data_IF_093318500653
#
_entry.id   IF_093318500653
#
_cell.length_a   1.000
_cell.length_b   1.000
_cell.length_c   1.000
_cell.angle_alpha   90.00
_cell.angle_beta   90.00
_cell.angle_gamma   90.00
#
_symmetry.space_group_name_H-M   'P 1'
#
loop_
_entity.id
_entity.type
_entity.pdbx_description
1 polymer ?
#
# COMPACT_ATOMS: atom_id res chain seq x y z
N UNK A 1 1.14 -9.73 5.89
CA UNK A 1 0.20 -8.39 5.92
C UNK A 1 -0.55 -8.12 4.29
N UNK A 2 -1.30 -8.00 4.30
CA UNK A 2 -2.22 -7.71 3.49
C UNK A 2 -3.24 -6.43 3.65
N UNK A 3 -3.13 -5.53 2.40
CA UNK A 3 -3.84 -4.07 2.17
C UNK A 3 -5.27 -4.75 1.46
N UNK A 4 -6.43 -4.60 2.53
CA UNK A 4 -7.74 -4.52 1.40
C UNK A 4 -7.92 -3.44 0.58
N UNK A 5 -8.33 -4.14 -1.17
CA UNK A 5 -8.37 -3.38 -1.76
C UNK A 5 -7.64 -2.28 -1.97
N UNK A 6 -6.48 -2.30 -1.78
CA UNK A 6 -5.71 -1.21 -2.14
C UNK A 6 -5.69 -0.51 -2.81
N UNK A 7 -5.95 -0.58 -4.73
CA UNK A 7 -5.86 0.04 -5.71
C UNK A 7 -7.45 0.58 -5.42
N UNK A 8 -7.83 -0.03 -4.77
CA UNK A 8 -9.68 0.73 -5.09
C UNK A 8 -9.81 2.16 -3.64
N UNK A 9 -8.87 2.11 -2.57
CA UNK A 9 -8.88 2.89 -1.33
C UNK A 9 -7.89 3.78 -1.44
N UNK A 10 -6.87 4.08 -2.07
CA UNK A 10 -6.30 5.39 -2.41
C UNK A 10 -6.70 6.71 -2.21
N UNK A 11 -6.08 7.20 -1.55
CA UNK A 11 -6.64 8.34 -1.44
C UNK A 11 -6.07 9.53 -2.26
N UNK A 12 -6.47 10.03 -3.22
CA UNK A 12 -5.74 11.13 -4.52
C UNK A 12 -5.09 11.97 -3.29
N UNK A 13 -5.54 12.72 -3.01
CA UNK A 13 -4.28 14.02 -1.96
C UNK A 13 -3.80 13.20 -1.57
N UNK A 14 -3.83 12.54 -0.62
CA UNK A 14 -2.76 11.80 -0.04
C UNK A 14 -1.74 11.13 -0.60
N UNK A 15 -1.75 10.80 -2.08
CA UNK A 15 -1.06 9.92 -3.25
C UNK A 15 -0.63 11.58 -3.59
N UNK A 16 -1.54 12.43 -4.09
CA UNK A 16 -0.53 13.75 -4.47
C UNK A 16 -0.04 14.41 -4.17
N UNK A 17 0.12 14.91 -2.85
CA UNK A 17 1.19 15.01 -1.79
C UNK A 17 2.51 14.68 -1.68
N UNK A 18 2.65 13.00 -1.87
CA UNK A 18 3.88 12.42 -2.21
C UNK A 18 4.51 12.31 -3.21
N UNK A 19 3.72 12.42 -4.36
CA UNK A 19 3.93 13.09 -6.00
C UNK A 19 4.96 14.03 -5.65
N UNK A 20 4.03 15.22 -5.53
CA UNK A 20 4.53 16.60 -5.07
C UNK A 20 5.82 16.72 -4.52
N UNK A 21 6.00 15.81 -3.57
CA UNK A 21 7.96 16.28 -2.75
C UNK A 21 8.61 15.87 -3.69
N UNK A 22 8.03 15.14 -5.03
CA UNK A 22 9.75 14.29 -5.72
C UNK A 22 8.83 15.26 -7.42
N UNK A 23 8.50 15.25 -7.78
CA UNK A 23 7.69 15.75 -9.07
C UNK A 23 6.95 17.61 -8.98
N UNK A 24 8.00 18.10 -9.50
CA UNK A 24 7.56 19.99 -9.22
C UNK A 24 6.63 20.32 -10.52
N UNK A 25 7.20 19.59 -11.40
CA UNK A 25 6.12 20.16 -12.85
C UNK A 25 4.32 20.67 -12.40
N UNK A 26 3.81 21.23 -12.31
CA UNK A 26 2.85 21.94 -12.21
C UNK A 26 1.56 20.95 -13.28
N UNK A 27 1.94 20.74 -14.84
CA UNK A 27 1.33 20.39 -15.21
C UNK A 27 1.25 19.27 -15.50
N UNK A 28 2.19 18.45 -15.31
CA UNK A 28 2.71 16.92 -14.87
C UNK A 28 1.83 16.61 -13.89
N UNK A 29 1.69 17.15 -12.74
CA UNK A 29 1.24 16.98 -11.51
C UNK A 29 -0.77 17.28 -11.56
N UNK A 30 -0.92 18.05 -12.32
CA UNK A 30 -2.14 18.10 -13.22
C UNK A 30 -2.81 17.05 -13.86
N UNK A 31 -2.37 16.70 -14.88
CA UNK A 31 -1.93 15.57 -15.66
C UNK A 31 -2.34 14.29 -14.87
N UNK A 32 -1.50 13.93 -13.99
CA UNK A 32 -1.40 12.81 -12.91
C UNK A 32 -2.44 12.71 -12.53
N UNK A 33 -3.26 14.03 -11.76
CA UNK A 33 -4.65 14.34 -10.95
C UNK A 33 -5.92 13.97 -11.78
N UNK A 34 -6.20 14.46 -12.88
CA UNK A 34 -6.97 14.04 -14.38
C UNK A 34 -6.98 12.18 -14.11
N UNK A 35 -5.64 11.67 -14.51
CA UNK A 35 -5.88 10.26 -14.55
C UNK A 35 -6.84 9.95 -13.50
N UNK A 36 -5.93 10.05 -12.18
CA UNK A 36 -6.67 9.27 -11.08
C UNK A 36 -8.09 10.12 -11.02
N UNK A 37 -8.47 10.94 -11.16
CA UNK A 37 -10.25 11.43 -11.17
C UNK A 37 -10.73 10.90 -12.56
N UNK A 38 -10.45 10.22 -13.38
CA UNK A 38 -10.96 10.08 -15.31
C UNK A 38 -12.26 8.70 -14.12
N UNK A 39 -13.12 9.21 -14.41
CA UNK A 39 -14.01 8.02 -13.67
C UNK A 39 -13.72 6.80 -14.56
N UNK A 40 -14.60 5.90 -13.81
CA UNK A 40 -14.71 4.02 -14.48
C UNK A 40 -15.97 4.14 -15.04
N UNK A 41 -16.21 3.57 -16.53
CA UNK A 41 -17.30 2.68 -17.25
C UNK A 41 -17.66 1.81 -16.42
N UNK A 42 -19.06 1.54 -15.81
CA UNK A 42 -19.30 0.89 -15.01
C UNK A 42 -21.05 0.32 -16.08
N UNK A 43 -21.44 -0.68 -16.56
CA UNK A 43 -22.40 -1.13 -17.15
C UNK A 43 -23.09 0.16 -17.74
N UNK A 44 -22.33 0.49 -18.96
CA UNK A 44 -22.59 1.74 -19.46
C UNK A 44 -22.62 3.49 -18.71
N UNK A 45 -22.60 2.93 -17.95
CA UNK A 45 -22.40 4.69 -16.89
C UNK A 45 -21.16 4.76 -16.41
N UNK A 46 -20.69 6.10 -16.79
CA UNK A 46 -19.76 7.07 -16.14
C UNK A 46 -19.45 7.15 -14.76
N UNK A 47 -19.10 6.21 -13.78
CA UNK A 47 -18.97 6.53 -12.21
C UNK A 47 -17.90 7.70 -12.11
N UNK A 48 -17.80 8.92 -11.15
CA UNK A 48 -16.73 9.34 -10.57
C UNK A 48 -16.04 8.42 -10.08
N UNK A 49 -15.09 8.71 -9.60
CA UNK A 49 -13.57 8.16 -9.09
C UNK A 49 -13.00 9.29 -8.02
N UNK A 50 -13.72 9.05 -6.84
CA UNK A 50 -13.72 9.82 -6.02
C UNK A 50 -12.23 9.26 -5.10
N UNK A 51 -11.96 8.13 -4.69
CA UNK A 51 -10.96 7.30 -4.50
C UNK A 51 -10.36 6.19 -5.11
N UNK A 52 -9.50 5.76 -5.11
CA UNK A 52 -8.76 4.59 -5.63
C UNK A 52 -7.51 4.83 -6.89
N UNK A 53 -6.85 4.03 -7.27
CA UNK A 53 -6.08 4.10 -8.88
C UNK A 53 -7.02 3.57 -9.63
N UNK A 54 -6.35 3.64 -10.86
CA UNK A 54 -7.51 3.10 -11.87
C UNK A 54 -6.22 1.28 -12.09
N UNK A 55 -7.11 -0.11 -11.92
CA UNK A 55 -6.61 -0.76 -12.09
C UNK A 55 -6.27 -1.51 -13.63
N UNK A 56 -5.20 -1.81 -13.33
CA UNK A 56 -4.70 -1.44 -15.28
C UNK A 56 -4.23 -0.80 -16.06
N UNK A 57 -3.93 0.31 -15.37
CA UNK A 57 -3.51 1.68 -15.49
C UNK A 57 -1.48 1.50 -15.83
N UNK A 58 -0.77 1.76 -16.79
CA UNK A 58 0.93 1.70 -16.76
C UNK A 58 1.37 2.37 -15.40
N UNK A 59 0.41 3.69 -15.32
CA UNK A 59 0.93 4.21 -13.76
C UNK A 59 0.50 4.15 -12.63
N UNK A 60 -0.08 3.32 -12.43
CA UNK A 60 -0.62 2.94 -11.01
C UNK A 60 0.24 2.25 -10.30
N UNK A 61 0.53 0.56 -10.85
CA UNK A 61 1.74 0.30 -9.71
C UNK A 61 2.99 1.34 -9.52
N UNK A 62 3.35 2.10 -10.12
CA UNK A 62 4.28 3.24 -9.84
C UNK A 62 3.84 4.36 -8.42
N UNK A 63 2.37 4.64 -8.64
CA UNK A 63 1.91 5.33 -8.17
C UNK A 63 1.48 4.32 -6.72
N UNK A 64 1.25 3.45 -7.04
CA UNK A 64 1.35 2.45 -5.61
C UNK A 64 2.12 2.84 -4.70
N UNK A 65 3.60 2.69 -5.38
CA UNK A 65 5.04 2.43 -4.73
C UNK A 65 5.44 3.93 -4.19
N UNK A 66 4.79 5.00 -4.87
CA UNK A 66 5.23 6.22 -4.14
C UNK A 66 4.64 6.21 -3.08
N UNK A 67 2.93 5.92 -3.09
CA UNK A 67 2.56 5.69 -1.80
C UNK A 67 2.80 5.30 -0.56
N UNK A 68 3.41 3.95 -1.01
CA UNK A 68 4.22 3.07 0.09
C UNK A 68 5.33 3.33 0.84
N UNK A 69 6.02 4.57 -0.65
CA UNK A 69 7.54 4.46 0.02
C UNK A 69 7.58 5.33 1.80
N UNK A 70 6.65 5.86 1.95
CA UNK A 70 6.57 6.37 3.13
C UNK A 70 6.15 5.07 4.50
N UNK A 71 5.79 4.36 3.65
CA UNK A 71 5.66 2.97 4.76
C UNK A 71 6.63 2.39 5.18
N UNK A 72 7.86 1.93 3.69
CA UNK A 72 9.20 1.56 3.63
C UNK A 72 9.93 2.18 4.45
N UNK A 73 10.06 3.52 4.65
CA UNK A 73 10.89 4.39 5.39
C UNK A 73 10.66 4.24 6.66
N UNK A 74 9.52 4.07 7.19
CA UNK A 74 8.77 4.10 8.32
C UNK A 74 9.40 2.50 9.04
N UNK A 75 9.42 1.26 8.49
CA UNK A 75 9.88 0.54 8.58
C UNK A 75 11.40 0.41 9.15
N UNK A 76 12.11 0.77 7.82
CA UNK A 76 13.68 1.41 7.86
C UNK A 76 13.94 2.00 9.42
N UNK A 77 13.16 3.13 9.42
CA UNK A 77 13.40 3.95 10.56
C UNK A 77 13.80 3.04 11.62
N UNK A 78 12.67 2.38 12.04
CA UNK A 78 12.39 1.22 13.01
C UNK A 78 13.75 0.15 13.01
N UNK A 79 14.04 0.20 12.51
CA UNK A 79 15.02 -1.02 12.16
C UNK A 79 14.59 -2.60 11.55
N UNK A 80 13.63 -2.40 11.15
CA UNK A 80 12.51 -3.63 11.03
C UNK A 80 12.87 -4.22 9.46
N UNK A 81 13.39 -5.40 9.53
CA UNK A 81 13.69 -6.53 8.70
C UNK A 81 12.38 -6.92 8.05
N UNK A 82 12.27 -6.03 6.89
CA UNK A 82 10.75 -6.80 6.15
C UNK A 82 11.28 -6.97 4.51
N UNK A 83 10.15 -7.37 3.60
CA UNK A 83 10.14 -7.22 2.20
C UNK A 83 8.52 -6.76 2.00
N UNK A 84 8.65 -6.17 0.82
CA UNK A 84 7.67 -5.53 0.21
C UNK A 84 7.43 -5.94 -1.36
N UNK A 85 6.40 -6.38 -1.53
CA UNK A 85 5.95 -6.62 -3.19
C UNK A 85 4.94 -6.04 -3.38
N UNK A 86 4.97 -4.82 -4.33
CA UNK A 86 3.66 -4.36 -4.54
C UNK A 86 2.54 -4.12 -3.10
N UNK A 87 1.56 -4.50 -3.08
CA UNK A 87 0.66 -4.27 -1.46
C UNK A 87 0.82 -5.32 -0.49
N UNK A 88 1.72 -6.41 -1.02
CA UNK A 88 1.60 -7.71 -0.58
C UNK A 88 3.38 -7.58 0.80
N UNK A 89 2.95 -7.57 1.74
CA UNK A 89 4.87 -7.38 2.59
C UNK A 89 4.66 -8.33 3.94
N UNK A 90 5.76 -8.49 4.03
CA UNK A 90 6.24 -9.51 4.96
C UNK A 90 7.45 -8.89 6.35
N UNK A 91 6.85 -8.76 7.71
CA UNK A 91 8.14 -8.02 8.55
C UNK A 91 8.48 -8.88 9.33
N UNK A 92 9.89 -9.45 9.62
CA UNK A 92 10.37 -10.37 10.47
C UNK A 92 10.72 -9.76 11.75
N UNK A 93 10.18 -10.55 13.01
CA UNK A 93 10.99 -10.17 14.64
C UNK A 93 10.91 -11.58 14.84
N UNK A 94 11.96 -11.17 15.81
CA UNK A 94 12.60 -12.15 16.99
C UNK A 94 11.46 -12.63 17.82
N UNK A 95 10.87 -12.19 18.31
CA UNK A 95 9.82 -13.17 19.55
C UNK A 95 8.47 -12.56 18.93
N UNK A 96 7.28 -13.56 19.40
CA UNK A 96 5.95 -13.37 19.19
C UNK A 96 5.32 -11.98 19.85
N UNK A 97 5.75 -11.83 21.05
CA UNK A 97 4.93 -10.89 21.38
C UNK A 97 5.48 -9.30 20.73
N UNK A 98 7.23 -9.47 20.05
CA UNK A 98 7.33 -8.11 19.24
C UNK A 98 6.57 -7.82 18.20
N UNK A 99 6.38 -9.04 17.64
CA UNK A 99 5.33 -9.57 16.33
C UNK A 99 4.00 -8.74 16.17
N UNK A 100 3.15 -9.58 17.48
CA UNK A 100 1.88 -8.22 17.98
C UNK A 100 1.87 -7.10 18.34
N UNK A 101 3.40 -6.34 18.78
CA UNK A 101 3.36 -5.32 19.12
C UNK A 101 3.50 -4.56 18.17
N UNK A 102 4.38 -5.16 16.71
CA UNK A 102 5.08 -4.39 15.59
C UNK A 102 3.70 -4.70 14.60
N UNK A 103 3.31 -5.29 14.76
CA UNK A 103 1.85 -5.65 13.83
C UNK A 103 0.41 -4.45 14.08
N UNK A 104 0.24 -3.98 15.40
CA UNK A 104 -0.90 -2.84 15.86
C UNK A 104 0.12 -1.49 15.99
N UNK A 105 0.76 -1.27 15.87
CA UNK A 105 2.06 -0.13 15.61
C UNK A 105 1.44 -0.10 13.83
N UNK A 106 2.02 -0.69 12.91
CA UNK A 106 2.09 -0.64 11.80
C UNK A 106 0.59 -0.09 10.98
N UNK A 107 -0.77 -1.28 11.59
CA UNK A 107 -1.85 -0.80 11.40
C UNK A 107 -2.25 0.50 11.38
N UNK A 108 -1.46 0.67 12.93
CA UNK A 108 -2.30 2.20 13.55
C UNK A 108 -1.51 3.20 12.39
N UNK A 109 0.01 2.74 12.21
CA UNK A 109 -0.04 4.00 10.95
C UNK A 109 -0.51 4.23 9.75
N UNK A 110 -0.61 2.38 9.11
CA UNK A 110 -1.41 2.45 7.52
C UNK A 110 -2.60 3.21 7.77
N UNK A 111 -3.54 3.36 8.92
CA UNK A 111 -4.89 3.75 8.94
C UNK A 111 -4.67 5.06 9.22
N UNK A 112 -4.06 5.75 9.88
CA UNK A 112 -3.86 7.09 10.40
C UNK A 112 -3.29 7.74 9.76
N UNK A 113 -1.88 7.32 8.94
CA UNK A 113 -1.36 8.10 8.14
C UNK A 113 -1.42 8.21 6.50
N UNK A 114 -1.82 6.68 6.04
CA UNK A 114 -1.85 6.12 4.77
C UNK A 114 -3.53 5.98 4.50
N UNK A 115 -4.23 6.34 5.52
CA UNK A 115 -5.95 5.93 5.15
C UNK A 115 -6.05 4.44 4.81
N UNK A 116 -5.16 3.72 4.90
CA UNK A 116 -5.20 2.35 3.89
C UNK A 116 -6.01 1.60 4.98
N UNK A 117 -6.86 0.01 4.64
CA UNK A 117 -6.96 -0.41 5.49
C UNK A 117 -6.49 -1.64 5.38
N UNK A 118 -6.43 -2.39 6.42
CA UNK A 118 -5.63 -3.84 6.46
C UNK A 118 -6.35 -4.60 6.46
N UNK A 119 -6.38 -5.58 5.63
CA UNK A 119 -7.01 -6.67 5.68
C UNK A 119 -6.72 -7.39 6.82
N UNK A 120 -7.65 -8.08 7.63
CA UNK A 120 -7.30 -8.56 9.19
C UNK A 120 -7.74 -10.37 8.96
N UNK A 121 -8.42 -10.80 7.82
CA UNK A 121 -8.53 -12.05 7.31
C UNK A 121 -7.52 -12.99 6.80
N UNK A 122 -6.53 -11.98 5.63
CA UNK A 122 -5.38 -12.33 5.19
C UNK A 122 -4.21 -12.13 6.01
N UNK A 123 -4.12 -10.75 6.91
CA UNK A 123 -2.88 -11.15 7.86
C UNK A 123 -2.73 -11.65 9.12
N UNK A 124 -1.36 -12.30 9.05
CA UNK A 124 -1.81 -13.10 10.00
C UNK A 124 -0.14 -12.81 10.67
N UNK A 125 0.08 -13.54 12.22
CA UNK A 125 1.23 -13.94 12.70
C UNK A 125 1.36 -15.11 12.93
N UNK A 126 2.38 -15.57 12.47
CA UNK A 126 3.33 -16.88 12.24
C UNK A 126 4.55 -16.84 12.13
N UNK A 127 5.31 -18.14 12.87
CA UNK A 127 6.52 -18.49 12.46
C UNK A 127 6.69 -17.96 10.86
N UNK A 128 8.21 -18.27 10.77
CA UNK A 128 8.59 -18.12 8.83
C UNK A 128 7.90 -19.43 8.29
N UNK A 129 8.53 -20.74 9.26
CA UNK A 129 8.11 -21.86 8.64
C UNK A 129 6.49 -22.24 8.25
N UNK A 130 6.35 -22.43 7.13
CA UNK A 130 5.18 -22.47 6.16
C UNK A 130 4.14 -21.20 5.61
N UNK A 131 5.36 -20.28 5.69
CA UNK A 131 5.14 -18.51 5.45
C UNK A 131 4.87 -19.15 3.76
N UNK A 132 3.68 -18.79 2.69
CA UNK A 132 3.71 -18.95 1.62
C UNK A 132 3.96 -17.44 1.09
N UNK A 133 4.95 -17.01 0.34
CA UNK A 133 4.78 -15.64 0.14
C UNK A 133 5.55 -15.34 -2.01
N UNK A 134 4.35 -14.96 -2.26
CA UNK A 134 4.50 -14.76 -3.92
C UNK A 134 4.33 -16.46 -4.80
N UNK A 135 3.88 -17.29 -4.12
CA UNK A 135 4.11 -18.70 -4.70
C UNK A 135 5.44 -19.61 -4.32
N UNK A 136 5.58 -19.17 -3.29
CA UNK A 136 6.75 -19.78 -2.59
C UNK A 136 6.52 -19.96 -0.99
N UNK A 137 6.95 -20.93 -0.46
CA UNK A 137 6.70 -21.46 0.65
C UNK A 137 8.46 -21.53 1.29
N UNK A 138 8.27 -20.63 2.82
CA UNK A 138 9.77 -21.00 3.46
C UNK A 138 9.55 -22.14 4.29
N UNK A 139 10.51 -23.07 4.26
CA UNK A 139 11.07 -23.98 5.19
C UNK A 139 11.96 -24.03 5.87
N UNK A 140 12.28 -23.30 7.18
CA UNK A 140 13.32 -23.11 8.28
C UNK A 140 13.62 -24.69 9.60
#
# INVERSE_FOLDING_TARGET
MDLAKFFDKVQHDVLMVRVARKVHDRRLLKLIGRYLRAGVMVDTELQPSIEGIMQGGPLSPILANILLDDFDKELEHRGLPFVRYADDFLVFTKTSEAAQRVARSIETYLTRKLKLVVNHQKSRLCPTDGVEFLGFSFVG
#
